data_IF_017465420560
#
_entry.id   IF_017465420560
#
_cell.length_a   1.000
_cell.length_b   1.000
_cell.length_c   1.000
_cell.angle_alpha   90.00
_cell.angle_beta   90.00
_cell.angle_gamma   90.00
#
_symmetry.space_group_name_H-M   'P 1'
#
loop_
_entity.id
_entity.type
_entity.pdbx_description
1 polymer ?
#
# COMPACT_ATOMS: atom_id res chain seq x y z
N UNK A 1 -17.40 15.54 -21.17
CA UNK A 1 -18.29 14.29 -20.44
C UNK A 1 -16.86 14.28 -19.36
N UNK A 2 -16.95 13.79 -17.87
CA UNK A 2 -16.02 13.65 -17.45
C UNK A 2 -16.19 12.26 -17.19
N UNK A 3 -14.75 11.73 -17.57
CA UNK A 3 -14.28 10.57 -16.92
C UNK A 3 -14.25 9.62 -15.49
N UNK A 4 -15.83 9.10 -16.09
CA UNK A 4 -16.62 8.50 -14.55
C UNK A 4 -15.59 7.22 -14.27
N UNK A 5 -14.15 6.62 -14.77
CA UNK A 5 -13.53 5.62 -14.68
C UNK A 5 -12.65 5.98 -13.39
N UNK A 6 -13.05 5.08 -12.19
CA UNK A 6 -11.72 5.26 -10.97
C UNK A 6 -10.27 5.04 -10.96
N UNK A 7 -9.28 5.95 -10.96
CA UNK A 7 -7.97 5.35 -10.69
C UNK A 7 -7.38 5.80 -9.29
N UNK A 8 -6.63 4.34 -8.65
CA UNK A 8 -6.10 4.06 -7.73
C UNK A 8 -5.08 4.24 -7.32
N UNK A 9 -4.43 4.21 -8.88
CA UNK A 9 -2.96 4.17 -9.14
C UNK A 9 -2.20 2.82 -8.83
N UNK A 10 -1.04 2.27 -9.03
CA UNK A 10 -0.30 1.16 -9.02
C UNK A 10 1.05 1.26 -8.32
N UNK A 11 1.51 0.09 -7.44
CA UNK A 11 2.49 0.21 -6.85
C UNK A 11 3.61 0.02 -8.11
N UNK A 12 3.38 -0.84 -9.10
CA UNK A 12 4.39 -0.78 -10.30
C UNK A 12 3.62 0.01 -11.42
N UNK A 13 4.50 1.22 -11.67
CA UNK A 13 4.31 1.88 -12.63
C UNK A 13 4.44 1.95 -13.93
N UNK A 14 3.64 2.10 -14.73
CA UNK A 14 3.44 1.78 -16.29
C UNK A 14 4.70 2.14 -16.62
N UNK A 15 5.42 3.79 -16.64
CA UNK A 15 6.22 4.20 -17.17
C UNK A 15 7.64 3.38 -17.00
N UNK A 16 7.49 2.25 -16.29
CA UNK A 16 9.02 1.25 -16.32
C UNK A 16 9.03 0.38 -17.22
N UNK A 17 7.85 0.09 -17.92
CA UNK A 17 7.71 -0.84 -19.63
C UNK A 17 8.60 -0.64 -20.46
N UNK A 18 8.16 0.71 -21.12
CA UNK A 18 8.72 1.19 -21.87
C UNK A 18 10.14 1.09 -22.65
N UNK A 19 11.15 1.25 -20.91
CA UNK A 19 12.72 1.31 -21.13
C UNK A 19 13.23 -0.34 -21.04
N UNK A 20 12.36 -1.00 -20.44
CA UNK A 20 12.42 -2.40 -19.89
C UNK A 20 12.44 -3.45 -21.20
N UNK A 21 10.89 -3.50 -21.50
CA UNK A 21 11.14 -3.69 -23.43
C UNK A 21 11.94 -3.14 -24.62
N UNK A 22 12.12 -1.80 -24.63
CA UNK A 22 12.08 -1.30 -25.85
C UNK A 22 13.57 -1.52 -25.37
N UNK A 23 14.74 -0.94 -24.07
CA UNK A 23 16.07 -1.47 -23.48
C UNK A 23 16.49 -3.04 -23.87
N UNK A 24 15.38 -4.00 -23.92
CA UNK A 24 15.56 -5.30 -23.73
C UNK A 24 15.75 -5.81 -25.83
N UNK A 25 15.08 -4.85 -26.27
CA UNK A 25 14.70 -5.20 -27.86
C UNK A 25 15.85 -4.98 -28.19
N UNK A 26 15.95 -3.32 -27.99
CA UNK A 26 17.20 -2.89 -28.59
C UNK A 26 18.42 -3.62 -28.22
N UNK A 27 19.04 -4.42 -26.93
CA UNK A 27 20.21 -5.38 -27.03
C UNK A 27 20.21 -6.47 -27.74
N UNK A 28 18.99 -7.22 -27.84
CA UNK A 28 18.98 -8.09 -28.64
C UNK A 28 19.06 -7.85 -30.15
N UNK A 29 18.55 -7.13 -30.55
CA UNK A 29 18.88 -6.23 -32.07
C UNK A 29 20.88 -6.13 -32.29
N UNK A 30 21.24 -5.04 -31.10
CA UNK A 30 22.61 -4.93 -31.95
C UNK A 30 23.45 -6.60 -31.20
N UNK A 31 22.84 -7.44 -30.21
CA UNK A 31 23.55 -8.42 -30.35
C UNK A 31 23.41 -9.34 -31.40
N UNK A 32 22.85 -9.65 -32.10
CA UNK A 32 22.04 -10.00 -33.43
C UNK A 32 23.19 -8.95 -34.92
N UNK A 33 22.97 -7.67 -34.72
CA UNK A 33 23.74 -6.88 -35.84
C UNK A 33 25.43 -7.55 -35.09
N UNK A 34 26.03 -7.56 -33.70
CA UNK A 34 27.49 -7.78 -33.64
C UNK A 34 27.39 -9.38 -34.07
N UNK A 35 27.00 -9.96 -33.83
CA UNK A 35 27.50 -11.50 -34.38
C UNK A 35 27.23 -12.20 -35.48
N UNK A 36 26.49 -11.37 -36.82
CA UNK A 36 26.24 -11.57 -38.22
C UNK A 36 27.19 -10.63 -38.72
N UNK A 37 26.60 -9.23 -38.57
CA UNK A 37 27.22 -7.98 -38.83
C UNK A 37 29.04 -7.71 -38.83
N UNK A 38 29.14 -8.16 -37.43
CA UNK A 38 30.77 -7.82 -37.09
C UNK A 38 31.73 -8.93 -36.78
N UNK A 39 30.93 -10.23 -36.48
CA UNK A 39 31.75 -11.64 -36.09
C UNK A 39 31.78 -11.64 -34.74
N UNK A 40 31.66 -10.87 -34.18
CA UNK A 40 32.34 -10.70 -32.51
C UNK A 40 31.08 -11.42 -31.68
N UNK A 41 31.45 -12.88 -31.55
CA UNK A 41 30.52 -14.20 -30.71
C UNK A 41 30.23 -13.11 -29.27
N UNK A 42 31.39 -12.65 -28.39
CA UNK A 42 31.30 -12.75 -27.03
C UNK A 42 30.57 -11.35 -27.05
N UNK A 43 30.68 -10.31 -27.44
CA UNK A 43 29.77 -9.11 -27.56
C UNK A 43 28.48 -9.75 -27.83
N UNK A 44 28.23 -10.46 -29.19
CA UNK A 44 26.61 -10.80 -29.59
C UNK A 44 26.28 -11.62 -28.34
N UNK A 45 26.61 -12.82 -27.49
CA UNK A 45 25.85 -13.32 -26.43
C UNK A 45 26.10 -12.46 -25.26
N UNK A 46 26.68 -11.80 -25.12
CA UNK A 46 26.82 -10.85 -23.46
C UNK A 46 25.40 -9.94 -23.82
N UNK A 47 25.14 -8.94 -25.13
CA UNK A 47 24.23 -8.29 -25.36
C UNK A 47 23.14 -8.95 -25.31
N UNK A 48 23.05 -10.34 -26.01
CA UNK A 48 21.90 -11.28 -26.35
C UNK A 48 21.14 -11.96 -24.84
N UNK A 49 21.96 -12.25 -23.87
CA UNK A 49 21.84 -12.18 -22.12
C UNK A 49 21.12 -10.85 -21.24
N UNK A 50 21.58 -9.57 -21.51
CA UNK A 50 21.23 -8.62 -21.00
C UNK A 50 19.84 -7.93 -21.42
N UNK A 51 19.74 -8.25 -22.95
CA UNK A 51 18.34 -8.59 -23.40
C UNK A 51 17.27 -8.87 -23.18
N UNK A 52 17.57 -10.33 -23.20
CA UNK A 52 16.47 -11.48 -22.25
C UNK A 52 16.53 -11.11 -20.62
N UNK A 53 17.20 -10.79 -20.03
CA UNK A 53 17.00 -10.48 -18.60
C UNK A 53 16.32 -9.35 -18.47
N UNK A 54 16.74 -8.04 -18.90
CA UNK A 54 15.67 -7.09 -19.03
C UNK A 54 13.97 -7.32 -19.64
N UNK A 55 13.86 -8.31 -20.57
CA UNK A 55 12.63 -8.80 -21.17
C UNK A 55 11.95 -9.51 -20.14
N UNK A 56 12.88 -10.50 -19.19
CA UNK A 56 12.45 -11.46 -18.34
C UNK A 56 11.55 -10.64 -17.24
N UNK A 57 12.74 -9.72 -16.83
CA UNK A 57 12.55 -8.86 -15.78
C UNK A 57 11.44 -7.76 -15.89
N UNK A 58 10.73 -7.46 -17.27
CA UNK A 58 10.02 -6.56 -18.06
C UNK A 58 8.89 -7.12 -17.38
N UNK A 59 8.56 -8.46 -18.13
CA UNK A 59 7.35 -9.78 -18.21
C UNK A 59 7.06 -9.82 -16.82
N UNK A 60 8.43 -10.02 -15.56
CA UNK A 60 7.75 -10.28 -14.57
C UNK A 60 7.26 -9.18 -13.87
N UNK A 61 7.50 -7.86 -13.94
CA UNK A 61 7.09 -6.72 -13.24
C UNK A 61 5.47 -6.08 -14.16
N UNK A 62 5.23 -6.03 -15.22
CA UNK A 62 4.57 -6.44 -15.69
C UNK A 62 3.19 -7.51 -15.32
N UNK A 63 3.59 -9.00 -14.98
CA UNK A 63 2.37 -9.53 -13.71
C UNK A 63 2.40 -8.77 -12.97
N UNK A 64 3.47 -8.50 -11.96
CA UNK A 64 2.97 -7.64 -10.83
C UNK A 64 2.23 -6.68 -10.84
N UNK A 65 2.36 -5.39 -12.13
CA UNK A 65 1.63 -4.76 -12.10
C UNK A 65 -0.35 -4.69 -12.07
N UNK A 66 -0.06 -5.90 -13.19
CA UNK A 66 -1.74 -6.85 -13.40
C UNK A 66 -2.17 -7.15 -11.96
N UNK A 67 -1.35 -8.15 -11.40
CA UNK A 67 -1.74 -8.17 -10.00
C UNK A 67 -2.33 -7.37 -8.67
N UNK A 68 -1.18 -6.32 -8.63
CA UNK A 68 -1.79 -4.90 -8.32
C UNK A 68 -2.91 -4.02 -8.28
N UNK A 69 -3.13 -3.97 -9.95
CA UNK A 69 -4.41 -3.76 -10.39
C UNK A 69 -5.57 -3.44 -10.19
N UNK A 70 -6.32 -2.40 -9.04
CA UNK A 70 -7.57 -2.38 -9.24
C UNK A 70 -8.94 -3.36 -10.53
N UNK A 71 -9.84 -4.04 -10.84
CA UNK A 71 -10.43 -4.42 -11.79
C UNK A 71 -9.38 -5.27 -12.88
N UNK A 72 -8.14 -5.94 -12.48
CA UNK A 72 -7.65 -7.06 -12.74
C UNK A 72 -7.29 -8.08 -12.01
N UNK A 73 -5.83 -8.02 -11.42
CA UNK A 73 -5.62 -9.09 -10.45
C UNK A 73 -6.31 -8.83 -8.81
N UNK A 74 -6.85 -7.77 -8.76
CA UNK A 74 -7.57 -7.79 -7.60
C UNK A 74 -6.69 -7.65 -6.25
N UNK A 75 -5.60 -7.77 -6.23
CA UNK A 75 -5.31 -8.27 -4.93
C UNK A 75 -4.98 -7.12 -4.09
N UNK A 76 -4.85 -6.17 -4.14
CA UNK A 76 -4.88 -4.78 -3.25
C UNK A 76 -6.07 -4.54 -2.63
N UNK A 77 -7.00 -5.11 -3.68
CA UNK A 77 -8.41 -5.08 -3.29
C UNK A 77 -9.10 -6.08 -2.19
N UNK A 78 -8.17 -7.11 -2.43
CA UNK A 78 -8.73 -8.32 -1.09
C UNK A 78 -7.93 -8.05 -0.45
N UNK A 79 -6.96 -7.52 -0.08
CA UNK A 79 -6.16 -6.75 0.89
C UNK A 79 -6.79 -6.02 1.71
N UNK A 80 -7.41 -4.60 1.48
CA UNK A 80 -8.06 -3.80 1.68
C UNK A 80 -9.26 -4.49 2.64
N UNK A 81 -10.41 -5.41 1.81
CA UNK A 81 -11.05 -6.19 2.42
C UNK A 81 -11.00 -7.52 3.54
N UNK A 82 -9.45 -7.67 3.62
CA UNK A 82 -9.16 -8.27 4.62
C UNK A 82 -9.05 -7.79 5.78
N UNK A 83 -8.64 -6.19 5.76
CA UNK A 83 -7.94 -5.17 6.66
C UNK A 83 -9.76 -4.66 7.55
N UNK A 84 -10.35 -4.75 6.07
CA UNK A 84 -11.66 -4.15 6.38
C UNK A 84 -12.49 -5.01 7.59
N UNK A 85 -12.13 -6.15 7.17
CA UNK A 85 -12.87 -7.20 8.09
C UNK A 85 -11.90 -7.96 9.67
N UNK A 86 -10.93 -7.16 9.74
CA UNK A 86 -10.29 -7.13 11.08
C UNK A 86 -10.67 -5.82 11.74
N UNK A 87 -11.49 -4.78 11.37
CA UNK A 87 -12.07 -3.80 11.76
C UNK A 87 -13.16 -4.11 12.70
N UNK A 88 -13.30 -4.23 13.62
CA UNK A 88 -14.24 -4.72 14.81
C UNK A 88 -15.03 -3.30 15.45
N UNK A 89 -15.86 -2.69 14.14
CA UNK A 89 -16.38 -1.10 14.45
C UNK A 89 -17.50 -1.72 14.01
N UNK A 90 -19.13 -0.63 14.85
CA UNK A 90 -20.06 -0.70 13.89
C UNK A 90 -20.66 0.85 13.21
N UNK A 91 -19.86 0.97 12.21
CA UNK A 91 -19.68 1.48 11.46
C UNK A 91 -20.15 3.50 11.56
N UNK A 92 -19.99 3.84 12.83
CA UNK A 92 -21.27 5.10 13.44
C UNK A 92 -19.66 5.65 14.12
N UNK A 93 -19.93 7.18 13.66
CA UNK A 93 -18.71 8.01 14.10
C UNK A 93 -18.17 8.31 13.07
N UNK A 94 -16.49 9.12 13.34
CA UNK A 94 -15.49 9.10 12.57
C UNK A 94 -14.50 8.49 12.44
N UNK A 95 -14.09 7.72 10.84
CA UNK A 95 -12.74 7.03 10.68
C UNK A 95 -11.99 7.73 10.18
N UNK A 96 -10.67 7.55 10.45
CA UNK A 96 -9.31 8.12 10.19
C UNK A 96 -8.58 7.02 9.05
N UNK A 97 -8.59 7.32 7.76
CA UNK A 97 -7.69 6.75 7.00
C UNK A 97 -6.09 7.33 6.74
N UNK A 98 -5.37 6.46 7.28
CA UNK A 98 -3.80 7.25 7.60
C UNK A 98 -3.07 6.62 6.13
N UNK A 99 -2.61 7.43 5.72
CA UNK A 99 -1.89 7.46 4.29
C UNK A 99 -2.60 7.08 3.42
N UNK A 100 -4.03 7.82 3.31
CA UNK A 100 -5.03 7.18 2.30
C UNK A 100 -4.38 7.46 0.27
N UNK A 101 -3.62 7.52 0.10
CA UNK A 101 -2.76 7.70 -1.43
C UNK A 101 -3.99 8.20 -2.20
N UNK A 102 -4.48 7.23 -3.19
CA UNK A 102 -5.16 7.71 -3.97
C UNK A 102 -6.87 7.43 -3.19
N UNK A 103 -7.05 7.27 -2.41
CA UNK A 103 -8.36 7.11 -1.54
C UNK A 103 -9.15 5.86 -1.13
N UNK A 104 -8.22 4.41 -2.12
CA UNK A 104 -8.62 3.20 -2.31
C UNK A 104 -9.64 2.60 -0.87
N UNK A 105 -8.55 2.77 -0.04
CA UNK A 105 -8.97 2.65 1.33
C UNK A 105 -10.21 3.32 1.72
N UNK A 106 -10.02 4.80 1.95
CA UNK A 106 -11.03 5.44 2.30
C UNK A 106 -12.54 5.16 1.67
N UNK A 107 -12.33 4.93 0.35
CA UNK A 107 -13.68 4.85 -0.39
C UNK A 107 -14.22 3.39 -0.12
N UNK A 108 -13.68 2.70 0.05
CA UNK A 108 -13.56 0.74 0.60
C UNK A 108 -14.65 0.98 1.76
N UNK A 109 -13.88 1.36 2.69
CA UNK A 109 -14.81 2.26 4.08
C UNK A 109 -15.87 2.87 3.75
N UNK A 110 -16.00 3.55 3.10
CA UNK A 110 -17.44 4.73 3.09
C UNK A 110 -17.99 3.53 2.45
N UNK A 111 -18.00 2.61 1.55
CA UNK A 111 -18.90 1.70 0.82
C UNK A 111 -19.09 0.63 2.39
N UNK A 112 -18.40 0.10 2.88
CA UNK A 112 -18.13 -1.16 4.31
C UNK A 112 -19.36 -0.20 4.96
N UNK A 113 -19.44 1.01 5.33
CA UNK A 113 -19.99 2.06 6.58
C UNK A 113 -20.54 2.64 6.50
N UNK A 114 -21.86 2.70 6.02
CA UNK A 114 -22.65 3.83 5.20
C UNK A 114 -23.34 4.78 6.10
N UNK A 115 -22.87 4.82 7.17
CA UNK A 115 -23.31 5.93 8.10
C UNK A 115 -21.74 6.56 8.68
N UNK A 116 -20.74 6.35 8.07
CA UNK A 116 -19.95 7.11 8.86
C UNK A 116 -19.03 8.12 7.57
N UNK A 117 -18.78 9.24 9.05
CA UNK A 117 -17.62 10.31 8.28
C UNK A 117 -16.26 9.81 8.27
N UNK A 118 -15.88 10.12 7.05
CA UNK A 118 -14.13 9.35 6.97
C UNK A 118 -13.30 10.59 6.47
N UNK A 119 -12.24 10.52 7.02
CA UNK A 119 -11.11 11.69 6.78
C UNK A 119 -10.21 10.86 6.00
N UNK A 120 -9.75 11.05 4.94
CA UNK A 120 -7.96 10.03 4.58
C UNK A 120 -7.24 11.14 4.64
N UNK A 121 -6.01 11.09 5.07
CA UNK A 121 -5.06 11.96 5.38
C UNK A 121 -4.04 11.59 4.67
N UNK A 122 -2.97 12.30 3.75
CA UNK A 122 -1.86 11.91 3.33
C UNK A 122 -1.02 13.19 3.31
N UNK A 123 0.55 12.66 3.21
CA UNK A 123 1.90 13.45 2.86
C UNK A 123 1.25 14.18 1.92
N UNK A 124 1.13 13.09 0.33
CA UNK A 124 1.12 13.59 -1.05
C UNK A 124 2.08 14.04 -1.77
N UNK A 125 3.66 13.52 -0.85
CA UNK A 125 4.76 13.83 -1.50
C UNK A 125 5.08 13.58 -3.04
N UNK A 126 6.64 13.80 -3.20
CA UNK A 126 7.01 14.07 -4.84
C UNK A 126 6.94 12.27 -5.55
N UNK A 127 7.31 11.36 -4.15
CA UNK A 127 7.78 10.67 -4.58
C UNK A 127 6.29 8.84 -4.53
N UNK A 128 5.04 9.50 -3.76
CA UNK A 128 3.55 8.77 -4.49
C UNK A 128 3.16 10.01 -4.86
N UNK A 129 3.02 10.10 -6.11
CA UNK A 129 2.77 11.16 -7.05
C UNK A 129 0.69 11.15 -7.06
N UNK A 130 0.60 10.78 -5.88
CA UNK A 130 -1.36 11.57 -5.59
C UNK A 130 -1.68 12.53 -4.97
N UNK A 131 -2.23 13.23 -5.74
CA UNK A 131 -3.29 14.95 -5.38
C UNK A 131 -4.09 14.27 -4.74
N UNK A 132 -4.65 14.97 -3.85
CA UNK A 132 -5.94 15.19 -3.36
C UNK A 132 -7.18 15.48 -4.42
N UNK A 133 -7.06 15.78 -5.32
CA UNK A 133 -8.14 16.01 -6.70
C UNK A 133 -8.36 14.67 -7.03
N UNK A 134 -7.25 13.58 -6.71
CA UNK A 134 -7.30 12.21 -7.64
C UNK A 134 -8.36 11.53 -6.37
N UNK A 135 -8.10 11.76 -5.28
CA UNK A 135 -9.23 10.85 -4.26
C UNK A 135 -10.45 11.91 -4.08
N UNK A 136 -10.62 12.94 -4.70
CA UNK A 136 -12.31 13.54 -4.58
C UNK A 136 -12.73 12.50 -5.67
N UNK A 137 -11.78 12.94 -6.77
CA UNK A 137 -12.78 12.11 -8.48
C UNK A 137 -13.48 11.02 -8.00
N UNK A 138 -12.39 9.82 -7.33
CA UNK A 138 -12.52 8.37 -6.98
C UNK A 138 -13.50 8.29 -6.26
N UNK A 139 -13.73 9.66 -4.91
CA UNK A 139 -15.06 8.98 -3.77
C UNK A 139 -16.11 9.53 -5.32
N UNK A 140 -16.10 10.51 -6.01
CA UNK A 140 -16.87 11.25 -6.93
C UNK A 140 -17.58 9.79 -7.46
N UNK A 141 -16.40 9.75 -8.18
CA UNK A 141 -16.90 8.28 -9.14
C UNK A 141 -17.53 7.19 -8.41
N UNK A 142 -17.57 6.98 -7.72
CA UNK A 142 -18.14 5.66 -6.64
C UNK A 142 -19.25 6.32 -5.62
N UNK A 143 -19.61 7.22 -5.59
CA UNK A 143 -21.03 8.08 -5.07
C UNK A 143 -20.55 7.86 -3.68
N UNK A 144 -19.27 8.47 -2.88
CA UNK A 144 -19.80 8.65 -1.43
C UNK A 144 -18.82 9.38 -1.30
N UNK A 145 -18.59 10.71 -1.94
CA UNK A 145 -17.61 11.70 -1.90
C UNK A 145 -18.52 12.78 -1.06
N UNK A 146 -19.58 12.60 -0.31
CA UNK A 146 -20.79 13.29 0.26
C UNK A 146 -20.40 13.38 1.75
N UNK A 147 -19.37 11.99 1.91
CA UNK A 147 -18.96 11.39 4.04
C UNK A 147 -17.57 11.35 3.95
N UNK A 148 -16.62 11.89 2.99
CA UNK A 148 -15.04 11.95 2.52
C UNK A 148 -14.71 13.60 2.97
N UNK A 149 -13.62 13.30 3.46
CA UNK A 149 -13.12 14.57 3.37
C UNK A 149 -11.66 14.58 3.14
N UNK A 150 -11.02 14.73 2.76
CA UNK A 150 -9.13 14.38 2.19
C UNK A 150 -8.86 15.73 2.90
N UNK A 151 -7.40 15.45 3.57
CA UNK A 151 -6.60 16.45 4.19
C UNK A 151 -5.14 16.01 3.95
N UNK A 152 -4.18 16.89 3.56
CA UNK A 152 -2.57 17.23 3.81
C UNK A 152 -2.30 17.07 5.33
N UNK A 153 -1.47 16.01 5.68
CA UNK A 153 -0.66 15.79 7.21
C UNK A 153 0.36 14.74 6.58
N UNK A 154 1.01 14.85 8.08
CA UNK A 154 2.11 14.41 8.11
C UNK A 154 1.80 12.55 9.15
N UNK A 155 1.92 11.11 8.80
CA UNK A 155 1.66 10.09 10.21
C UNK A 155 2.53 10.04 11.23
N UNK A 156 3.55 11.05 11.18
CA UNK A 156 4.82 10.61 12.46
C UNK A 156 3.80 11.81 13.48
N UNK A 157 2.91 12.92 12.74
CA UNK A 157 2.38 14.07 13.61
C UNK A 157 1.20 14.32 13.19
N UNK A 158 0.04 13.61 13.47
CA UNK A 158 -1.11 13.91 13.41
C UNK A 158 -1.86 15.02 13.85
N UNK A 159 -2.06 16.10 12.98
CA UNK A 159 -3.08 17.08 13.43
C UNK A 159 -4.28 17.22 14.13
N UNK A 160 -4.78 16.27 14.20
CA UNK A 160 -5.89 15.89 15.38
C UNK A 160 -5.95 15.86 16.61
N UNK A 161 -6.93 16.41 17.34
CA UNK A 161 -6.56 16.01 19.00
C UNK A 161 -6.67 14.44 19.34
N UNK A 162 -6.26 14.71 20.57
CA UNK A 162 -6.23 13.16 21.20
C UNK A 162 -7.41 12.75 20.63
N UNK A 163 -7.87 11.42 21.26
CA UNK A 163 -9.11 10.49 20.89
C UNK A 163 -10.77 11.29 19.79
N UNK A 164 -9.90 11.43 18.72
CA UNK A 164 -11.17 12.64 17.63
C UNK A 164 -11.67 11.17 16.92
N UNK A 165 -11.33 10.14 16.32
CA UNK A 165 -11.88 9.20 15.91
C UNK A 165 -12.14 8.00 16.49
N UNK A 166 -13.53 7.44 16.30
CA UNK A 166 -14.05 6.64 16.35
C UNK A 166 -13.31 4.73 15.91
N UNK A 167 -12.67 4.99 14.63
CA UNK A 167 -12.20 3.97 13.84
C UNK A 167 -11.12 4.83 13.27
N UNK A 168 -9.66 4.08 12.99
CA UNK A 168 -8.84 4.15 12.23
C UNK A 168 -8.01 2.96 11.01
N UNK A 169 -7.62 3.88 10.32
CA UNK A 169 -7.35 2.32 9.40
C UNK A 169 -5.63 3.43 8.75
N UNK A 170 -4.88 1.69 8.09
CA UNK A 170 -3.78 2.43 7.68
C UNK A 170 -3.20 1.32 6.72
N UNK A 171 -3.19 1.53 5.55
CA UNK A 171 -2.10 0.17 4.89
C UNK A 171 -1.25 0.74 3.62
N UNK A 172 0.01 0.12 4.66
CA UNK A 172 1.26 0.32 4.03
C UNK A 172 1.95 1.31 3.98
N UNK A 173 1.57 2.13 4.82
CA UNK A 173 2.01 3.59 5.26
C UNK A 173 3.52 3.73 5.84
N UNK A 174 3.17 2.74 7.68
CA UNK A 174 4.45 3.30 8.33
C UNK A 174 5.63 3.38 7.75
N UNK A 175 5.79 2.10 7.46
CA UNK A 175 7.17 2.08 7.37
C UNK A 175 8.19 2.86 6.23
N UNK A 176 6.81 3.98 5.07
CA UNK A 176 7.36 4.94 4.42
C UNK A 176 7.61 6.41 4.96
N UNK A 177 7.09 6.31 6.36
CA UNK A 177 6.99 7.75 6.97
C UNK A 177 8.44 7.93 7.56
N UNK A 178 9.09 9.08 6.81
CA UNK A 178 10.61 9.16 7.19
C UNK A 178 10.74 10.02 8.08
N UNK A 179 9.82 10.89 8.58
CA UNK A 179 9.71 11.50 9.46
C UNK A 179 10.08 11.20 11.31
N UNK A 180 9.71 9.97 11.09
CA UNK A 180 9.73 9.27 11.98
C UNK A 180 11.01 8.09 12.66
N UNK A 181 11.98 8.05 13.15
CA UNK A 181 12.90 7.30 13.54
C UNK A 181 12.32 5.92 13.67
N UNK A 182 11.36 5.31 14.61
CA UNK A 182 10.75 4.78 15.34
C UNK A 182 9.51 4.15 14.16
N UNK A 183 9.35 3.23 13.60
CA UNK A 183 7.97 2.97 12.86
C UNK A 183 7.12 2.53 14.21
N UNK A 184 7.20 2.55 15.17
CA UNK A 184 6.31 1.98 16.43
C UNK A 184 5.95 3.21 17.01
N UNK A 185 6.34 4.35 17.05
CA UNK A 185 6.30 5.86 17.35
C UNK A 185 4.89 6.56 16.15
N UNK A 186 5.12 5.81 14.94
CA UNK A 186 4.13 5.85 14.26
C UNK A 186 2.19 5.71 14.77
N UNK A 187 2.99 4.15 15.02
CA UNK A 187 1.59 3.27 15.37
C UNK A 187 1.16 3.73 16.90
N UNK A 188 1.72 4.15 17.67
CA UNK A 188 1.48 5.05 18.75
C UNK A 188 0.70 6.34 18.53
N UNK A 189 1.07 7.11 17.20
CA UNK A 189 0.34 8.64 17.07
C UNK A 189 -1.21 8.01 16.50
N UNK A 190 -0.80 6.99 15.49
CA UNK A 190 -2.25 6.41 15.06
C UNK A 190 -3.11 6.26 15.94
N UNK A 191 -2.80 5.46 17.21
CA UNK A 191 -3.49 5.16 18.00
C UNK A 191 -3.57 6.17 18.93
N UNK A 192 -3.18 7.07 19.57
CA UNK A 192 -3.36 8.21 19.92
C UNK A 192 -4.95 9.15 19.54
N UNK A 193 -4.71 8.92 18.67
CA UNK A 193 -6.35 10.25 17.88
C UNK A 193 -7.50 9.04 18.09
N UNK A 194 -7.33 7.55 18.02
CA UNK A 194 -8.62 6.94 18.05
C UNK A 194 -9.04 7.11 19.72
N UNK A 195 -10.24 7.25 19.90
CA UNK A 195 -11.04 6.96 21.33
C UNK A 195 -10.86 5.75 21.82
N UNK A 196 -11.30 6.09 22.98
CA UNK A 196 -10.75 5.02 23.96
C UNK A 196 -12.55 4.09 23.42
N UNK A 197 -12.17 2.79 23.78
CA UNK A 197 -13.08 2.14 23.06
C UNK A 197 -13.24 1.65 21.54
N UNK A 198 -12.23 2.64 21.04
CA UNK A 198 -12.58 2.89 19.52
C UNK A 198 -11.71 1.82 18.69
N UNK A 199 -11.78 1.55 17.45
CA UNK A 199 -11.63 0.24 16.56
C UNK A 199 -10.08 0.61 15.77
N UNK A 200 -9.58 -0.23 15.77
CA UNK A 200 -8.30 0.33 14.78
C UNK A 200 -8.17 -0.83 13.91
N UNK A 201 -7.49 -1.21 12.77
CA UNK A 201 -6.78 -2.09 11.50
C UNK A 201 -6.06 -1.46 10.72
N UNK A 202 -4.73 -1.59 10.78
CA UNK A 202 -3.50 -1.07 10.39
C UNK A 202 -3.00 -2.58 9.47
N UNK A 203 -2.32 -2.48 8.51
CA UNK A 203 -1.68 -3.27 7.70
C UNK A 203 -0.38 -2.59 7.34
N UNK A 204 0.73 -3.04 7.84
CA UNK A 204 2.08 -2.49 7.22
C UNK A 204 3.02 -3.91 7.29
N UNK A 205 4.56 -4.05 6.86
CA UNK A 205 5.35 -4.83 6.71
C UNK A 205 6.00 -5.06 8.21
N UNK A 206 5.07 -5.11 9.20
CA UNK A 206 5.23 -5.50 10.64
C UNK A 206 5.90 -6.26 10.97
N UNK A 207 6.17 -7.74 10.08
CA UNK A 207 7.07 -8.78 10.28
C UNK A 207 8.28 -8.48 10.05
N UNK A 208 8.85 -7.41 9.49
CA UNK A 208 10.11 -6.84 9.37
C UNK A 208 11.05 -6.47 10.41
N UNK A 209 11.49 -7.21 11.20
CA UNK A 209 12.30 -6.86 12.34
C UNK A 209 13.04 -5.44 12.53
N UNK A 210 13.64 -4.71 11.13
CA UNK A 210 14.68 -4.22 11.17
C UNK A 210 13.52 -2.97 11.00
N UNK A 211 12.27 -2.92 11.29
CA UNK A 211 11.42 -1.65 10.75
C UNK A 211 10.41 -1.70 12.11
N UNK A 212 10.39 -2.76 12.78
CA UNK A 212 9.51 -2.57 13.87
C UNK A 212 9.79 -3.47 14.91
N UNK A 213 11.34 -4.18 15.26
CA UNK A 213 11.88 -4.92 16.13
C UNK A 213 11.02 -6.55 16.34
N UNK A 214 10.80 -6.67 17.82
CA UNK A 214 9.90 -7.81 17.77
C UNK A 214 8.25 -7.44 18.22
N UNK A 215 7.42 -8.18 17.53
CA UNK A 215 5.89 -7.59 17.39
C UNK A 215 5.33 -8.10 18.34
N UNK A 216 5.66 -9.24 18.57
CA UNK A 216 4.55 -9.43 20.06
C UNK A 216 5.15 -8.67 21.07
N UNK A 217 6.84 -8.59 21.59
CA UNK A 217 6.79 -7.44 22.75
C UNK A 217 6.36 -6.17 22.27
N UNK A 218 6.13 -5.34 21.42
CA UNK A 218 5.56 -4.19 20.45
C UNK A 218 4.12 -4.38 21.33
N UNK A 219 3.47 -5.58 20.90
CA UNK A 219 2.03 -5.31 21.30
C UNK A 219 1.63 -5.49 22.94
N UNK A 220 2.77 -6.64 23.75
CA UNK A 220 2.51 -6.21 24.92
C UNK A 220 2.86 -4.69 25.93
N UNK A 221 3.45 -4.26 24.89
CA UNK A 221 4.37 -2.61 25.36
C UNK A 221 2.61 -1.71 24.84
N UNK A 222 2.15 -1.97 24.03
CA UNK A 222 0.49 -1.57 23.74
C UNK A 222 -0.40 -1.53 25.01
N UNK A 223 -0.60 -2.63 25.38
CA UNK A 223 -1.07 -3.04 26.26
C UNK A 223 -1.12 -2.77 27.41
N UNK A 224 -0.04 -2.71 27.68
CA UNK A 224 0.98 -1.74 28.91
C UNK A 224 0.45 -0.10 29.27
N UNK A 225 0.74 0.36 27.87
CA UNK A 225 0.29 1.80 27.52
C UNK A 225 -1.12 2.40 27.75
N UNK A 226 -2.30 0.62 27.67
CA UNK A 226 -3.69 1.07 27.59
C UNK A 226 -4.39 0.81 26.76
N UNK A 227 -4.10 0.35 25.54
CA UNK A 227 -4.69 -0.58 24.64
C UNK A 227 -5.32 -1.95 25.03
N UNK A 228 -6.73 -1.75 24.98
CA UNK A 228 -7.38 -2.85 25.63
C UNK A 228 -7.55 -4.42 25.19
N UNK A 229 -7.33 -4.31 23.75
CA UNK A 229 -7.63 -5.60 22.46
C UNK A 229 -6.63 -5.13 21.50
N UNK A 230 -5.58 -5.94 21.53
CA UNK A 230 -4.38 -5.65 20.34
C UNK A 230 -4.49 -7.23 19.91
N UNK A 231 -4.33 -7.39 18.72
CA UNK A 231 -3.74 -8.56 17.60
C UNK A 231 -2.92 -8.38 16.64
N UNK A 232 -2.27 -9.31 16.67
CA UNK A 232 -0.99 -9.09 15.54
C UNK A 232 -0.97 -10.58 14.71
N UNK A 233 -0.91 -10.50 13.51
CA UNK A 233 -0.88 -11.79 12.36
C UNK A 233 0.11 -10.83 11.65
N UNK A 234 1.45 -12.18 11.79
CA UNK A 234 2.46 -11.37 10.81
C UNK A 234 2.70 -12.49 9.49
N UNK A 235 3.24 -12.71 8.92
CA UNK A 235 3.54 -12.93 7.56
C UNK A 235 2.54 -13.43 6.90
N UNK A 236 1.59 -12.66 6.65
CA UNK A 236 0.31 -12.59 5.85
C UNK A 236 0.22 -12.76 4.41
N UNK A 237 1.34 -12.52 3.79
CA UNK A 237 1.51 -12.79 2.35
C UNK A 237 1.71 -14.47 2.33
N UNK A 238 2.60 -14.78 3.29
CA UNK A 238 2.51 -16.70 3.59
C UNK A 238 1.03 -17.38 3.48
N UNK A 239 0.17 -16.60 3.94
CA UNK A 239 -1.12 -17.39 4.92
C UNK A 239 -2.25 -16.82 3.61
N UNK A 240 -1.89 -15.53 3.53
CA UNK A 240 -3.52 -15.45 2.24
C UNK A 240 -3.40 -16.06 0.75
N UNK A 241 -4.36 -17.44 0.37
CA UNK A 241 -4.58 -17.54 -0.82
C UNK A 241 -4.52 -16.70 -1.83
N UNK A 242 -4.89 -15.27 -1.73
CA UNK A 242 -4.97 -14.75 -2.79
C UNK A 242 -4.08 -13.81 -3.29
N UNK A 243 -2.79 -13.71 -2.57
CA UNK A 243 -1.24 -13.31 -2.57
C UNK A 243 -0.60 -14.34 -3.55
N UNK A 244 -0.17 -13.85 -4.61
CA UNK A 244 0.46 -15.12 -5.61
C UNK A 244 1.94 -15.30 -5.13
N UNK A 245 2.55 -16.25 -5.24
CA UNK A 245 4.02 -16.70 -4.71
C UNK A 245 5.01 -16.16 -5.62
N UNK A 246 4.74 -15.29 -6.53
CA UNK A 246 5.90 -14.76 -7.55
C UNK A 246 5.35 -13.12 -6.82
N UNK A 247 4.86 -12.41 -6.34
CA UNK A 247 4.95 -11.30 -5.45
C UNK A 247 5.37 -11.14 -4.36
N UNK A 248 5.80 -12.70 -3.28
CA UNK A 248 6.30 -12.80 -2.32
C UNK A 248 7.60 -13.09 -2.48
N UNK A 249 8.54 -11.94 -2.38
CA UNK A 249 9.61 -11.28 -2.67
C UNK A 249 10.36 -9.87 -2.21
N UNK A 250 11.13 -10.06 -1.13
CA UNK A 250 11.81 -8.88 -0.73
C UNK A 250 11.45 -7.26 -0.95
N UNK A 251 11.62 -7.16 -2.60
CA UNK A 251 11.25 -6.10 -3.12
C UNK A 251 9.97 -6.10 -3.76
N UNK A 252 9.14 -6.67 -3.20
CA UNK A 252 7.67 -6.46 -3.98
C UNK A 252 6.79 -6.72 -2.60
N UNK A 253 6.87 -7.70 -2.21
CA UNK A 253 5.68 -7.80 -0.61
C UNK A 253 6.52 -9.54 0.28
N UNK A 254 7.11 -8.67 1.22
CA UNK A 254 7.30 -9.22 2.37
C UNK A 254 7.74 -8.81 3.96
N UNK A 255 7.17 -9.62 4.62
CA UNK A 255 6.56 -9.47 6.47
C UNK A 255 5.23 -8.68 6.71
N UNK A 256 4.21 -8.78 5.50
CA UNK A 256 3.63 -8.36 5.59
C UNK A 256 2.65 -8.70 7.05
N UNK A 257 1.83 -7.86 7.88
CA UNK A 257 1.18 -7.76 8.97
C UNK A 257 0.13 -7.17 9.20
N UNK A 258 -1.04 -7.60 9.95
CA UNK A 258 -1.88 -6.62 10.41
C UNK A 258 -2.01 -6.78 11.82
N UNK A 259 -1.85 -5.25 12.45
CA UNK A 259 -2.58 -5.35 13.71
C UNK A 259 -3.65 -4.51 14.25
N UNK A 260 -4.49 -5.24 14.74
CA UNK A 260 -5.99 -4.79 15.00
C UNK A 260 -6.13 -5.11 16.13
N UNK A 261 -7.64 -4.14 16.44
CA UNK A 261 -8.06 -3.99 17.70
C UNK A 261 -9.06 -2.81 18.45
N UNK A 262 -9.08 -3.00 19.72
CA UNK A 262 -9.41 -1.77 20.44
C UNK A 262 -8.44 -0.82 21.18
N UNK A 263 -8.66 0.17 21.24
CA UNK A 263 -7.90 0.96 22.02
C UNK A 263 -8.89 1.11 23.63
#
# INVERSE_FOLDING_TARGET
MMNTQTNYGNWVPEKMFPPLFGGGAVLLAAGLACGIGLHKTVLAVGLAVLGIILLAYGAYMYRCHEEFAFGKGNMMAKVHEHLVRHLDWDGKGKLLDIGCGAGALTVRCAKAFPEAQLTGMDYWGAEWNYAKDQCERNAKAEGVADRITFEKGDAAHLAYPDESFDAAVSNFVFHEVRTAKDKRDVVREALRVVKKGGAFSFQDMFSQKGLYGDMDEFVKQLQAEGITEVHFIGNLEQKLDFVPGYVRTPWMISGMGILYGRK
#
